data_IF_583774489985
#
_entry.id   IF_583774489985
#
_cell.length_a   1.000
_cell.length_b   1.000
_cell.length_c   1.000
_cell.angle_alpha   90.00
_cell.angle_beta   90.00
_cell.angle_gamma   90.00
#
_symmetry.space_group_name_H-M   'P 1'
#
loop_
_entity.id
_entity.type
_entity.pdbx_description
1 polymer ?
#
# COMPACT_ATOMS: atom_id res chain seq x y z
N UNK A 1 -23.19 -9.14 -7.05
CA UNK A 1 -22.58 -7.90 -8.35
C UNK A 1 -21.64 -7.57 -8.09
N UNK A 2 -20.99 -7.18 -8.99
CA UNK A 2 -19.70 -6.60 -8.96
C UNK A 2 -19.24 -5.48 -9.49
N UNK A 3 -18.67 -4.90 -9.02
CA UNK A 3 -18.33 -3.06 -9.44
C UNK A 3 -17.52 -2.68 -9.86
N UNK A 4 -16.98 -1.97 -10.19
CA UNK A 4 -15.43 -1.16 -10.83
C UNK A 4 -15.30 0.31 -10.31
N UNK A 5 -14.68 0.93 -9.05
CA UNK A 5 -14.96 2.17 -8.30
C UNK A 5 -13.91 3.00 -8.90
N UNK A 6 -13.49 3.68 -8.92
CA UNK A 6 -12.48 4.90 -9.31
C UNK A 6 -12.67 6.28 -8.47
N UNK A 7 -11.97 6.58 -7.25
CA UNK A 7 -11.88 7.54 -6.58
C UNK A 7 -10.68 8.22 -5.92
N UNK A 8 -11.35 9.61 -5.96
CA UNK A 8 -10.01 10.56 -6.27
C UNK A 8 -10.13 11.26 -5.06
N UNK A 9 -10.74 11.47 -3.96
CA UNK A 9 -11.21 12.32 -2.76
C UNK A 9 -12.21 11.30 -1.73
N UNK A 10 -11.20 10.52 -0.93
CA UNK A 10 -11.79 9.67 0.34
C UNK A 10 -10.96 10.77 1.04
N UNK A 11 -11.32 10.57 2.28
CA UNK A 11 -11.24 11.43 3.16
C UNK A 11 -10.55 10.56 4.26
N UNK A 12 -9.13 9.24 3.42
CA UNK A 12 -8.74 8.76 4.48
C UNK A 12 -8.28 9.04 5.44
N UNK A 13 -8.31 10.30 6.59
CA UNK A 13 -7.65 11.01 7.31
C UNK A 13 -8.81 10.58 8.24
N UNK A 14 -9.91 10.43 8.01
CA UNK A 14 -11.06 9.06 8.92
C UNK A 14 -10.79 8.23 9.15
N UNK A 15 -10.45 7.23 8.16
CA UNK A 15 -10.25 5.43 7.87
C UNK A 15 -9.81 5.34 9.15
N UNK A 16 -8.39 5.93 9.49
CA UNK A 16 -7.54 5.00 10.11
C UNK A 16 -8.15 5.13 11.49
N UNK A 17 -8.74 6.57 12.14
CA UNK A 17 -9.19 6.82 13.32
C UNK A 17 -10.93 6.90 13.58
N UNK A 18 -11.78 6.11 12.36
CA UNK A 18 -12.93 5.58 13.01
C UNK A 18 -13.00 4.37 12.82
N UNK A 19 -11.89 3.75 12.74
CA UNK A 19 -11.33 1.99 13.01
C UNK A 19 -11.81 1.19 13.95
N UNK A 20 -12.70 0.83 14.39
CA UNK A 20 -13.14 0.55 16.21
C UNK A 20 -13.13 -1.38 15.73
N UNK A 21 -14.00 -1.45 15.15
CA UNK A 21 -14.49 -2.84 14.66
C UNK A 21 -14.65 -3.65 13.26
N UNK A 22 -14.90 -4.53 12.86
CA UNK A 22 -14.88 -5.39 12.07
C UNK A 22 -16.70 -4.63 11.07
N UNK A 23 -17.75 -3.89 11.85
CA UNK A 23 -18.90 -3.46 11.63
C UNK A 23 -18.32 -1.49 10.83
N UNK A 24 -17.32 -1.04 11.35
CA UNK A 24 -16.86 0.05 10.90
C UNK A 24 -15.70 -0.12 9.42
N UNK A 25 -15.46 -0.93 9.61
CA UNK A 25 -14.83 -1.40 7.83
C UNK A 25 -15.91 -1.29 7.43
N UNK A 26 -16.96 -2.41 7.79
CA UNK A 26 -18.03 -2.70 6.88
C UNK A 26 -18.76 -1.16 6.55
N UNK A 27 -18.90 -0.18 7.43
CA UNK A 27 -19.58 1.06 7.03
C UNK A 27 -18.77 1.65 5.91
N UNK A 28 -17.36 1.53 6.45
CA UNK A 28 -16.57 2.43 5.38
C UNK A 28 -16.56 1.82 4.13
N UNK A 29 -16.86 0.59 3.61
CA UNK A 29 -16.74 0.05 2.57
C UNK A 29 -18.13 0.23 1.78
N UNK A 30 -18.74 0.59 2.92
CA UNK A 30 -20.53 0.61 2.38
C UNK A 30 -20.46 2.31 1.55
N UNK A 31 -19.86 3.30 2.29
CA UNK A 31 -19.71 4.11 1.77
C UNK A 31 -19.05 4.62 0.33
N UNK A 32 -18.50 3.64 -0.59
CA UNK A 32 -18.18 3.50 -1.89
C UNK A 32 -19.16 3.53 -2.94
N UNK A 33 -20.36 2.91 -2.20
CA UNK A 33 -21.96 2.86 -3.13
C UNK A 33 -22.34 3.60 -2.79
N UNK A 34 -22.34 4.60 -2.29
CA UNK A 34 -23.52 5.89 -1.84
C UNK A 34 -22.88 6.75 -3.70
N UNK A 35 -24.13 7.32 -4.05
CA UNK A 35 -24.48 7.57 -5.46
C UNK A 35 -23.84 9.23 -5.68
N UNK A 36 -22.43 9.06 -5.08
CA UNK A 36 -22.06 10.48 -5.36
C UNK A 36 -20.91 10.65 -6.03
N UNK A 37 -20.73 9.66 -6.89
CA UNK A 37 -19.81 9.49 -8.17
C UNK A 37 -20.16 9.24 -9.41
N UNK A 38 -20.28 9.54 -10.70
CA UNK A 38 -20.60 9.33 -12.12
C UNK A 38 -19.62 8.31 -12.53
N UNK A 39 -18.43 8.27 -11.66
CA UNK A 39 -17.31 7.12 -11.59
C UNK A 39 -17.80 5.51 -11.51
N UNK A 40 -18.88 5.37 -11.02
CA UNK A 40 -19.23 4.28 -10.57
C UNK A 40 -19.69 3.08 -11.64
N UNK A 41 -19.15 2.22 -12.29
CA UNK A 41 -19.04 1.32 -13.47
C UNK A 41 -19.44 0.18 -13.21
N UNK A 42 -20.86 -0.38 -13.41
CA UNK A 42 -21.41 -1.85 -13.36
C UNK A 42 -20.85 -2.37 -13.77
N UNK A 43 -19.93 -3.87 -13.31
CA UNK A 43 -19.79 -4.57 -14.87
C UNK A 43 -20.91 -5.69 -14.81
N UNK A 44 -21.20 -5.36 -16.22
CA UNK A 44 -22.26 -5.98 -16.62
C UNK A 44 -21.56 -7.82 -16.59
N UNK A 45 -22.35 -9.04 -16.20
CA UNK A 45 -21.82 -10.04 -16.91
C UNK A 45 -22.39 -10.93 -18.31
N UNK A 46 -21.70 -10.58 -19.26
CA UNK A 46 -22.05 -10.86 -20.76
C UNK A 46 -22.26 -12.26 -20.67
N UNK A 47 -22.05 -13.26 -19.74
CA UNK A 47 -22.62 -14.82 -19.52
C UNK A 47 -22.27 -14.90 -18.13
N UNK A 48 -23.26 -15.53 -17.91
CA UNK A 48 -23.38 -16.53 -16.50
C UNK A 48 -21.61 -16.96 -15.74
N UNK A 49 -21.19 -16.67 -16.88
CA UNK A 49 -19.42 -17.19 -15.91
C UNK A 49 -18.94 -16.04 -16.63
N UNK A 50 -18.37 -15.21 -16.14
CA UNK A 50 -16.79 -13.86 -16.16
C UNK A 50 -16.06 -14.59 -15.54
N UNK A 51 -15.38 -15.47 -16.58
CA UNK A 51 -14.32 -16.29 -15.77
C UNK A 51 -13.16 -15.83 -15.51
N UNK A 52 -13.29 -14.12 -16.35
CA UNK A 52 -12.12 -13.43 -16.57
C UNK A 52 -12.00 -12.19 -17.31
N UNK A 53 -12.22 -11.29 -16.32
CA UNK A 53 -12.47 -9.31 -16.96
C UNK A 53 -10.70 -8.81 -17.00
N UNK A 54 -10.42 -8.58 -18.50
CA UNK A 54 -9.38 -7.99 -18.16
C UNK A 54 -9.44 -6.28 -18.18
N UNK A 55 -9.45 -5.72 -16.47
CA UNK A 55 -9.92 -4.76 -16.24
C UNK A 55 -8.38 -3.53 -16.71
N UNK A 56 -8.28 -2.77 -17.94
CA UNK A 56 -7.32 -1.82 -18.24
C UNK A 56 -7.71 -0.78 -17.37
N UNK A 57 -6.91 -0.44 -16.74
CA UNK A 57 -7.08 1.06 -15.84
C UNK A 57 -6.83 1.91 -17.36
N UNK A 58 -7.60 3.04 -17.26
CA UNK A 58 -8.23 3.87 -18.19
C UNK A 58 -6.55 4.77 -18.38
N UNK A 59 -5.71 4.89 -19.25
CA UNK A 59 -5.12 5.96 -19.54
C UNK A 59 -5.33 7.09 -18.74
N UNK A 60 -5.91 7.85 -18.84
CA UNK A 60 -6.83 8.79 -18.15
C UNK A 60 -6.72 8.97 -16.81
N UNK A 61 -6.63 7.61 -16.05
CA UNK A 61 -6.48 7.38 -14.71
C UNK A 61 -5.18 7.77 -13.86
N UNK A 62 -4.20 7.37 -14.56
CA UNK A 62 -2.82 7.51 -14.28
C UNK A 62 -2.45 8.85 -14.92
N UNK A 63 -3.34 9.59 -15.71
CA UNK A 63 -2.37 10.85 -16.34
C UNK A 63 -2.22 12.24 -15.36
N UNK A 64 -3.25 11.88 -14.34
CA UNK A 64 -3.53 13.41 -13.61
C UNK A 64 -2.89 13.46 -12.52
N UNK A 65 -1.83 12.56 -12.01
CA UNK A 65 -0.73 12.38 -11.09
C UNK A 65 -0.10 13.20 -12.03
N UNK A 66 0.92 12.45 -12.88
CA UNK A 66 1.68 13.02 -13.66
C UNK A 66 1.73 14.35 -14.61
N UNK A 67 0.83 15.39 -14.75
CA UNK A 67 0.48 16.17 -15.42
C UNK A 67 0.48 17.64 -14.45
N UNK A 68 0.65 17.18 -12.88
CA UNK A 68 0.49 18.09 -11.73
C UNK A 68 2.05 17.71 -11.26
N UNK A 69 3.02 17.27 -11.49
CA UNK A 69 4.59 17.73 -11.35
C UNK A 69 4.84 19.12 -11.08
N UNK A 70 4.21 19.85 -11.25
CA UNK A 70 5.04 20.59 -11.04
C UNK A 70 3.98 21.74 -10.19
N UNK A 71 4.45 22.17 -8.85
CA UNK A 71 4.56 23.38 -7.85
C UNK A 71 4.18 23.63 -6.67
N UNK A 72 2.88 22.58 -6.28
CA UNK A 72 2.56 22.81 -4.90
C UNK A 72 2.95 21.38 -4.14
N UNK A 73 3.67 21.02 -2.73
CA UNK A 73 4.54 20.80 -1.76
C UNK A 73 2.90 19.79 -1.22
N UNK A 74 3.26 18.90 -0.94
CA UNK A 74 2.49 17.50 0.16
C UNK A 74 1.47 18.13 0.35
N UNK A 75 0.65 19.00 0.51
CA UNK A 75 -0.69 19.62 1.58
C UNK A 75 -1.74 19.27 0.92
N UNK A 76 -1.45 18.78 -0.43
CA UNK A 76 -2.54 18.01 -1.47
C UNK A 76 -2.49 16.75 -2.07
N UNK A 77 -2.39 15.67 -1.30
CA UNK A 77 -2.03 14.55 -1.32
C UNK A 77 -3.32 13.79 -1.68
N UNK A 78 -4.51 14.62 -1.88
CA UNK A 78 -5.77 14.20 -2.81
C UNK A 78 -6.18 14.37 -3.54
N UNK A 79 -4.55 13.53 -4.28
CA UNK A 79 -4.59 13.79 -5.83
C UNK A 79 -4.51 11.97 -6.15
N UNK A 80 -3.98 11.32 -5.64
CA UNK A 80 -3.93 9.81 -5.58
C UNK A 80 -5.27 9.24 -5.90
N UNK A 81 -5.73 8.65 -7.00
CA UNK A 81 -6.40 8.02 -7.36
C UNK A 81 -6.58 6.73 -6.78
N UNK A 82 -7.32 6.07 -6.15
CA UNK A 82 -7.81 4.38 -5.95
C UNK A 82 -8.99 3.61 -6.65
N UNK A 83 -8.36 2.85 -7.34
CA UNK A 83 -9.51 2.09 -7.98
C UNK A 83 -9.71 0.99 -7.42
N UNK A 84 -11.09 0.86 -6.90
CA UNK A 84 -11.87 -0.68 -6.08
C UNK A 84 -12.48 -1.52 -7.17
N UNK A 85 -12.68 -2.17 -7.12
CA UNK A 85 -13.24 -3.58 -7.48
C UNK A 85 -14.14 -4.48 -6.45
N UNK A 86 -15.68 -3.61 -6.53
CA UNK A 86 -16.20 -4.18 -5.18
C UNK A 86 -17.45 -5.28 -5.55
N UNK A 87 -17.11 -6.18 -4.70
CA UNK A 87 -18.16 -7.52 -4.64
C UNK A 87 -19.25 -7.39 -3.60
N UNK A 88 -20.16 -6.85 -4.07
CA UNK A 88 -21.93 -6.96 -3.42
C UNK A 88 -22.97 -7.94 -3.47
N UNK A 89 -23.10 -9.19 -2.10
CA UNK A 89 -24.17 -9.74 -2.16
C UNK A 89 -25.36 -8.86 -2.13
N UNK A 90 -26.38 -9.83 -1.15
CA UNK A 90 -27.85 -9.45 -0.60
C UNK A 90 -27.38 -8.34 0.64
N UNK A 91 -26.77 -8.70 1.55
CA UNK A 91 -26.49 -7.96 2.69
C UNK A 91 -25.74 -6.95 2.97
N UNK A 92 -25.17 -6.79 1.55
CA UNK A 92 -24.12 -5.12 1.57
C UNK A 92 -22.72 -5.52 0.97
N UNK A 93 -21.66 -5.34 1.20
CA UNK A 93 -20.54 -5.30 0.39
C UNK A 93 -19.86 -6.45 0.83
N UNK A 94 -19.91 -7.71 0.25
CA UNK A 94 -18.87 -8.92 1.02
C UNK A 94 -17.15 -9.30 0.74
N UNK A 95 -16.97 -8.11 -0.55
CA UNK A 95 -15.53 -8.28 -0.79
C UNK A 95 -15.09 -6.72 -1.47
N UNK A 96 -14.23 -6.31 -1.31
CA UNK A 96 -13.29 -5.20 -1.85
C UNK A 96 -11.74 -5.53 -2.21
N UNK A 97 -11.71 -5.63 -3.53
CA UNK A 97 -10.31 -5.68 -4.00
C UNK A 97 -9.75 -3.92 -4.74
N UNK A 98 -8.38 -3.85 -4.03
CA UNK A 98 -7.55 -3.12 -4.66
C UNK A 98 -6.60 -3.01 -6.10
N UNK A 99 -7.06 -2.31 -6.93
CA UNK A 99 -6.28 -2.65 -7.99
C UNK A 99 -5.80 -1.35 -8.59
N UNK A 100 -4.13 -1.67 -8.74
CA UNK A 100 -3.32 -0.81 -9.24
C UNK A 100 -4.01 -0.32 -10.34
N UNK A 101 -3.84 1.21 -10.77
CA UNK A 101 -4.38 1.97 -11.68
C UNK A 101 -2.94 1.33 -12.69
N UNK A 102 -3.08 1.71 -13.79
CA UNK A 102 -2.34 1.54 -14.93
C UNK A 102 -1.11 2.61 -14.86
N UNK A 103 -0.21 2.08 -15.46
CA UNK A 103 0.72 2.97 -15.73
C UNK A 103 1.56 2.75 -16.71
N UNK A 104 1.16 3.44 -17.70
CA UNK A 104 1.26 4.25 -19.44
C UNK A 104 0.05 2.76 -20.07
N UNK A 105 0.29 2.90 -21.04
CA UNK A 105 -0.87 1.64 -22.06
C UNK A 105 -0.30 0.67 -22.34
N UNK A 106 0.77 -0.23 -21.41
CA UNK A 106 0.93 -1.30 -21.11
C UNK A 106 0.86 -2.27 -19.90
N UNK A 107 0.72 -1.71 -19.01
CA UNK A 107 0.62 -2.16 -17.45
C UNK A 107 -1.16 -1.90 -16.93
N UNK A 108 -1.51 -3.68 -17.70
CA UNK A 108 -2.75 -3.82 -17.23
C UNK A 108 -2.13 -5.02 -15.91
N UNK A 109 -1.72 -4.59 -14.59
CA UNK A 109 -1.38 -5.43 -13.46
C UNK A 109 -2.04 -6.61 -13.12
N UNK A 110 -3.74 -6.39 -12.80
CA UNK A 110 -4.27 -7.72 -12.53
C UNK A 110 -5.38 -8.00 -13.14
N UNK A 111 -5.52 -9.43 -13.94
CA UNK A 111 -6.25 -9.81 -14.39
C UNK A 111 -7.62 -10.18 -12.85
N UNK A 112 -8.92 -10.30 -13.19
CA UNK A 112 -9.70 -10.25 -12.01
C UNK A 112 -10.50 -12.04 -12.42
N UNK A 113 -10.26 -12.37 -11.57
CA UNK A 113 -11.32 -13.68 -11.74
C UNK A 113 -12.30 -13.66 -10.39
N UNK A 114 -13.39 -13.18 -10.51
CA UNK A 114 -14.67 -13.13 -9.73
C UNK A 114 -15.37 -14.78 -9.86
N UNK A 115 -15.22 -15.40 -8.82
CA UNK A 115 -16.01 -16.84 -8.99
C UNK A 115 -17.36 -16.71 -7.96
N UNK A 116 -18.35 -16.38 -8.10
CA UNK A 116 -19.63 -16.68 -6.99
C UNK A 116 -19.22 -17.88 -6.39
N UNK A 117 -19.25 -18.08 -5.54
CA UNK A 117 -19.28 -19.81 -5.30
C UNK A 117 -20.81 -19.90 -4.25
N UNK A 118 -21.70 -20.85 -5.49
CA UNK A 118 -22.33 -21.01 -5.01
C UNK A 118 -23.46 -21.84 -4.03
N UNK A 119 -22.34 -22.98 -3.30
CA UNK A 119 -22.45 -23.56 -2.61
C UNK A 119 -21.97 -22.71 -0.98
N UNK A 120 -21.26 -22.03 -0.70
CA UNK A 120 -20.94 -20.80 0.05
C UNK A 120 -21.90 -19.76 0.03
N UNK A 121 -22.35 -19.17 -1.14
CA UNK A 121 -23.37 -17.70 -1.22
C UNK A 121 -22.45 -16.92 -1.63
N UNK A 122 -21.11 -16.89 -1.40
CA UNK A 122 -20.12 -15.68 -1.31
C UNK A 122 -19.25 -15.22 -2.55
N UNK A 123 -19.11 -14.21 -2.47
CA UNK A 123 -17.84 -14.11 -3.47
C UNK A 123 -16.53 -14.67 -3.69
N UNK A 124 -15.35 -14.53 -4.62
CA UNK A 124 -14.25 -15.27 -4.50
C UNK A 124 -13.63 -14.18 -5.61
N UNK A 125 -13.01 -13.08 -5.16
CA UNK A 125 -12.60 -11.76 -6.05
C UNK A 125 -10.93 -12.20 -5.97
N UNK A 126 -10.48 -12.64 -6.60
CA UNK A 126 -8.69 -12.73 -6.96
C UNK A 126 -8.08 -12.08 -8.32
N UNK A 127 -7.09 -11.34 -7.90
CA UNK A 127 -6.32 -10.56 -8.63
C UNK A 127 -5.17 -10.90 -9.17
N UNK A 128 -4.78 -11.09 -9.99
CA UNK A 128 -3.41 -12.11 -10.66
C UNK A 128 -2.62 -11.01 -11.71
N UNK A 129 -1.81 -10.77 -11.74
CA UNK A 129 -0.10 -10.21 -12.09
C UNK A 129 -0.44 -10.95 -13.94
N UNK A 130 -0.82 -10.30 -14.50
CA UNK A 130 -0.81 -10.40 -16.32
C UNK A 130 1.04 -10.42 -16.65
N UNK A 131 2.08 -9.83 -15.79
CA UNK A 131 3.04 -10.10 -16.22
C UNK A 131 3.96 -11.28 -15.38
N UNK A 132 3.94 -12.45 -16.33
CA UNK A 132 4.39 -13.73 -15.55
C UNK A 132 5.62 -13.85 -15.33
N UNK A 133 6.63 -13.20 -15.20
CA UNK A 133 8.10 -12.55 -14.61
C UNK A 133 7.55 -12.24 -13.45
N UNK A 134 7.03 -11.06 -13.31
CA UNK A 134 6.60 -10.46 -11.60
C UNK A 134 5.36 -11.92 -10.99
N UNK A 135 4.78 -12.07 -12.24
CA UNK A 135 3.84 -13.22 -11.04
C UNK A 135 4.83 -14.44 -10.18
N UNK A 136 5.72 -14.81 -11.18
CA UNK A 136 6.68 -15.87 -10.45
C UNK A 136 7.68 -15.52 -9.42
N UNK A 137 8.44 -13.87 -9.48
CA UNK A 137 8.53 -13.33 -8.55
C UNK A 137 8.16 -13.30 -6.95
N UNK A 138 6.76 -13.48 -7.28
CA UNK A 138 5.49 -13.15 -6.37
C UNK A 138 5.62 -14.41 -5.62
N UNK A 139 5.79 -15.32 -6.56
CA UNK A 139 5.02 -16.85 -6.09
C UNK A 139 6.18 -17.22 -5.39
N UNK A 140 7.74 -16.89 -5.37
CA UNK A 140 8.70 -17.42 -5.03
C UNK A 140 9.03 -16.72 -3.25
N UNK A 141 8.42 -15.36 -3.56
CA UNK A 141 8.58 -14.53 -2.62
C UNK A 141 7.69 -14.81 -1.35
N UNK A 142 6.56 -15.25 -1.65
CA UNK A 142 5.12 -15.90 -0.99
C UNK A 142 5.38 -17.38 -0.65
N UNK A 143 6.46 -18.21 -1.02
CA UNK A 143 6.64 -19.75 -0.41
C UNK A 143 7.80 -18.90 0.23
N UNK A 144 8.35 -18.00 0.95
CA UNK A 144 9.67 -17.52 1.40
C UNK A 144 11.08 -18.16 0.35
N UNK A 145 10.95 -18.18 -0.58
CA UNK A 145 12.04 -18.46 -1.81
C UNK A 145 12.87 -17.07 -1.90
N UNK A 146 13.10 -16.36 -0.90
CA UNK A 146 13.65 -14.84 -1.44
C UNK A 146 15.19 -15.21 -2.09
N UNK A 147 15.69 -16.58 -2.59
CA UNK A 147 16.84 -16.19 -3.20
C UNK A 147 16.75 -16.22 -4.46
N UNK A 148 15.52 -17.50 -5.18
CA UNK A 148 15.07 -17.08 -6.28
C UNK A 148 14.11 -16.10 -6.55
N UNK A 149 13.36 -15.52 -5.87
CA UNK A 149 12.76 -14.26 -5.87
C UNK A 149 13.71 -13.30 -6.83
N UNK A 150 14.89 -12.62 -5.76
CA UNK A 150 15.94 -11.84 -5.97
C UNK A 150 16.66 -12.18 -7.41
N UNK A 151 17.60 -13.60 -7.80
CA UNK A 151 17.72 -14.02 -9.11
C UNK A 151 16.89 -13.72 -10.25
N UNK A 152 15.96 -13.63 -10.10
CA UNK A 152 14.63 -13.31 -10.91
C UNK A 152 14.79 -11.95 -11.22
N UNK A 153 14.52 -10.78 -10.14
CA UNK A 153 15.29 -9.57 -10.10
C UNK A 153 16.85 -9.41 -10.67
N UNK A 154 17.66 -9.74 -10.45
CA UNK A 154 18.54 -9.50 -11.23
C UNK A 154 18.86 -9.42 -13.08
N UNK A 155 17.64 -10.15 -13.34
CA UNK A 155 17.60 -10.15 -15.20
C UNK A 155 16.82 -9.36 -15.29
N UNK A 156 16.29 -8.10 -14.23
CA UNK A 156 15.69 -7.09 -14.57
C UNK A 156 16.45 -5.77 -14.26
N UNK A 157 17.39 -5.32 -15.17
CA UNK A 157 17.64 -4.33 -14.08
C UNK A 157 16.86 -2.64 -14.24
N UNK A 158 15.84 -2.93 -15.58
CA UNK A 158 14.95 -1.59 -15.70
C UNK A 158 14.05 -1.41 -14.36
N UNK A 159 13.65 -2.40 -13.37
CA UNK A 159 13.27 -2.20 -12.27
C UNK A 159 14.10 -0.86 -11.75
N UNK A 160 15.13 -0.98 -11.29
CA UNK A 160 16.00 -0.40 -10.50
C UNK A 160 16.77 1.15 -11.40
N UNK A 161 16.16 1.11 -12.31
CA UNK A 161 16.42 2.27 -13.00
C UNK A 161 16.16 3.74 -12.55
N UNK A 162 16.80 4.63 -12.35
CA UNK A 162 16.80 6.01 -11.25
C UNK A 162 15.02 6.51 -12.19
N UNK A 163 14.90 6.32 -13.42
CA UNK A 163 13.25 6.49 -13.96
C UNK A 163 12.46 5.32 -13.51
N UNK A 164 11.67 5.05 -12.64
CA UNK A 164 11.24 4.16 -12.68
C UNK A 164 9.53 4.02 -13.35
N UNK A 165 9.96 2.83 -14.54
CA UNK A 165 8.80 3.12 -15.21
C UNK A 165 7.51 2.13 -15.05
N UNK A 166 7.39 1.48 -13.72
CA UNK A 166 6.60 1.10 -13.35
C UNK A 166 6.51 0.73 -11.93
N UNK A 167 5.92 2.02 -11.05
CA UNK A 167 6.42 1.64 -9.88
C UNK A 167 5.50 0.69 -9.05
N UNK A 168 4.51 -0.06 -9.65
CA UNK A 168 3.81 -1.28 -8.93
C UNK A 168 4.87 -2.57 -9.03
N UNK A 169 5.30 -2.74 -10.17
CA UNK A 169 6.58 -3.71 -10.45
C UNK A 169 7.63 -3.61 -9.61
N UNK A 170 7.99 -2.17 -9.11
CA UNK A 170 8.75 -1.72 -8.13
C UNK A 170 8.83 -1.62 -6.65
N UNK A 171 7.53 -1.82 -6.62
CA UNK A 171 6.77 -1.93 -4.96
C UNK A 171 7.24 -3.55 -4.61
N UNK A 172 6.86 -4.76 -6.02
CA UNK A 172 7.34 -5.99 -5.51
C UNK A 172 8.71 -6.22 -5.31
N UNK A 173 9.58 -5.74 -6.00
CA UNK A 173 10.86 -5.69 -5.88
C UNK A 173 11.32 -4.79 -4.64
N UNK A 174 11.12 -3.93 -4.25
CA UNK A 174 11.09 -3.31 -3.11
C UNK A 174 10.34 -4.14 -1.37
N UNK A 175 9.37 -4.91 -1.91
CA UNK A 175 8.93 -6.11 -0.61
C UNK A 175 10.38 -7.20 -0.48
N UNK A 176 10.68 -7.95 -2.00
CA UNK A 176 11.78 -8.73 -2.06
C UNK A 176 12.64 -8.13 -1.19
N UNK A 177 13.31 -7.46 -1.83
CA UNK A 177 14.67 -6.70 -1.55
C UNK A 177 14.21 -6.32 0.50
N UNK A 178 13.64 -5.85 0.93
CA UNK A 178 13.47 -5.96 2.22
C UNK A 178 13.02 -6.73 3.15
N UNK A 179 12.95 -7.97 2.88
CA UNK A 179 12.88 -8.88 3.52
C UNK A 179 13.89 -10.46 3.68
N UNK A 180 14.42 -9.82 2.39
CA UNK A 180 16.35 -10.79 2.24
C UNK A 180 17.16 -10.25 2.77
N UNK A 181 18.34 -10.65 2.95
CA UNK A 181 19.09 -10.69 3.66
C UNK A 181 20.13 -9.66 3.13
N UNK A 182 20.61 -8.66 3.63
CA UNK A 182 21.34 -7.23 3.00
C UNK A 182 22.56 -8.08 2.61
N UNK A 183 23.29 -8.78 2.91
CA UNK A 183 24.52 -9.31 1.81
C UNK A 183 23.91 -9.98 0.84
N UNK A 184 22.84 -10.45 0.46
CA UNK A 184 22.53 -11.28 -0.60
C UNK A 184 21.54 -10.50 -2.08
N UNK A 185 21.63 -9.33 -1.36
CA UNK A 185 21.31 -8.24 -2.35
C UNK A 185 21.88 -7.82 -3.58
N UNK A 186 21.48 -8.46 -4.57
CA UNK A 186 22.74 -7.81 -5.78
C UNK A 186 23.39 -6.58 -5.91
N UNK A 187 22.42 -5.26 -6.10
CA UNK A 187 22.20 -4.46 -6.07
C UNK A 187 22.73 -3.59 -5.33
N UNK A 188 23.75 -3.20 -5.80
CA UNK A 188 24.55 -1.62 -5.14
C UNK A 188 23.45 -0.59 -4.81
N UNK A 189 23.28 -0.15 -3.35
CA UNK A 189 22.34 1.56 -3.22
C UNK A 189 20.98 1.21 -3.39
N UNK A 190 20.38 -0.27 -3.17
CA UNK A 190 18.89 -0.66 -3.47
C UNK A 190 18.34 0.48 -1.88
N UNK A 191 18.94 1.15 -1.19
CA UNK A 191 18.63 1.73 0.10
C UNK A 191 18.18 2.91 -0.56
N UNK A 192 18.78 3.68 -1.35
CA UNK A 192 18.63 4.56 -2.00
C UNK A 192 17.94 4.78 -2.75
N UNK A 193 17.58 4.08 -3.70
CA UNK A 193 16.87 3.75 -5.01
C UNK A 193 14.75 3.46 -4.06
N UNK A 194 15.04 2.87 -2.74
CA UNK A 194 13.68 3.13 -1.88
C UNK A 194 12.86 4.17 -1.83
N UNK A 195 14.30 4.91 -1.24
CA UNK A 195 13.95 6.18 -0.80
C UNK A 195 13.47 7.32 -2.20
N UNK A 196 14.25 6.95 -3.54
CA UNK A 196 13.63 7.33 -4.78
C UNK A 196 12.28 6.94 -4.85
N UNK A 197 11.91 5.77 -4.87
CA UNK A 197 10.44 4.97 -4.95
C UNK A 197 9.37 5.98 -4.40
N UNK A 198 10.11 5.68 -2.77
CA UNK A 198 8.88 7.21 -2.23
C UNK A 198 9.19 8.68 -1.91
N UNK A 199 10.04 8.39 -2.99
CA UNK A 199 9.76 10.48 -3.13
C UNK A 199 9.50 10.49 -4.62
N UNK A 200 9.31 9.83 -5.39
CA UNK A 200 8.78 10.05 -7.21
C UNK A 200 7.61 9.66 -6.78
N UNK A 201 6.79 8.66 -6.04
CA UNK A 201 5.36 8.41 -5.76
C UNK A 201 4.86 8.04 -4.59
N UNK A 202 4.75 9.81 -3.38
CA UNK A 202 4.37 9.60 -2.64
C UNK A 202 2.93 9.15 -2.06
N UNK A 203 2.03 9.28 -3.39
CA UNK A 203 0.83 8.52 -3.64
C UNK A 203 0.68 7.08 -3.48
N UNK A 204 1.25 6.31 -3.54
CA UNK A 204 0.76 5.20 -3.45
C UNK A 204 1.58 4.38 -2.20
N UNK A 205 0.66 4.01 -1.04
CA UNK A 205 0.99 4.08 0.45
C UNK A 205 2.40 2.79 0.17
N UNK A 206 2.27 1.97 -0.33
CA UNK A 206 3.22 0.49 -0.29
C UNK A 206 4.56 1.48 -0.27
N UNK A 207 5.03 2.43 -1.16
CA UNK A 207 6.32 3.02 -1.36
C UNK A 207 6.55 3.45 -0.22
N UNK A 208 5.75 4.35 0.83
CA UNK A 208 6.23 5.03 2.10
C UNK A 208 6.40 3.99 2.79
N UNK A 209 5.66 2.72 2.98
CA UNK A 209 5.77 1.26 4.34
C UNK A 209 7.14 1.00 3.78
N UNK A 210 7.75 0.80 2.27
CA UNK A 210 8.75 0.57 2.24
C UNK A 210 10.42 1.34 2.76
N UNK A 211 9.94 2.85 2.42
CA UNK A 211 10.74 3.13 3.38
C UNK A 211 10.52 3.71 4.68
N UNK A 212 10.04 3.57 5.67
CA UNK A 212 9.49 3.20 6.91
C UNK A 212 10.09 2.13 7.22
N UNK A 213 10.33 1.06 6.69
CA UNK A 213 11.19 -0.52 7.19
C UNK A 213 12.33 -0.06 7.22
N UNK A 214 12.62 0.69 6.17
CA UNK A 214 14.33 0.75 6.25
C UNK A 214 14.34 1.20 7.99
N UNK A 215 13.86 2.58 8.16
CA UNK A 215 13.90 3.36 8.92
C UNK A 215 13.56 1.93 10.48
N UNK A 216 12.79 1.59 10.32
CA UNK A 216 12.19 0.93 11.58
C UNK A 216 13.44 -0.72 11.74
N UNK A 217 13.52 -1.41 10.58
CA UNK A 217 14.01 -2.57 10.62
C UNK A 217 15.64 -2.49 9.94
N UNK A 218 15.95 -1.28 9.16
CA UNK A 218 17.47 -1.32 8.59
C UNK A 218 18.11 -0.56 8.92
N UNK A 219 18.37 -0.54 9.96
CA UNK A 219 19.27 1.18 10.40
C UNK A 219 20.48 1.13 10.02
N UNK A 220 21.24 -0.29 10.27
CA UNK A 220 22.33 0.28 9.74
C UNK A 220 22.87 0.21 8.14
N UNK A 221 21.86 0.47 7.33
CA UNK A 221 21.66 1.26 6.16
C UNK A 221 21.02 2.56 5.96
N UNK A 222 20.79 3.33 7.07
CA UNK A 222 20.72 4.75 7.01
C UNK A 222 21.54 5.45 6.47
N UNK A 223 23.01 5.84 6.88
CA UNK A 223 23.97 5.71 6.37
C UNK A 223 24.41 6.07 4.92
N UNK A 224 23.57 5.42 3.61
CA UNK A 224 23.43 5.42 2.54
C UNK A 224 22.33 6.08 2.10
N UNK A 225 21.66 6.58 2.75
CA UNK A 225 20.29 7.37 2.45
C UNK A 225 21.02 9.03 2.52
N UNK A 226 20.19 9.59 1.28
CA UNK A 226 21.11 10.73 0.89
C UNK A 226 20.66 12.10 1.78
N UNK A 227 19.44 11.97 2.11
CA UNK A 227 18.99 12.87 2.93
C UNK A 227 18.51 12.77 4.84
N UNK A 228 19.27 11.49 4.59
CA UNK A 228 18.66 10.88 6.51
C UNK A 228 19.77 10.12 6.52
N UNK A 229 21.13 10.24 6.72
CA UNK A 229 22.49 9.85 6.87
C UNK A 229 23.03 10.57 8.15
N UNK A 230 22.47 10.92 8.63
CA UNK A 230 22.82 12.06 10.07
C UNK A 230 21.80 12.26 11.17
N UNK A 231 20.57 10.86 10.69
CA UNK A 231 19.66 11.45 12.25
C UNK A 231 19.47 11.12 13.58
N UNK A 232 19.60 11.52 14.24
CA UNK A 232 19.26 11.30 15.64
C UNK A 232 17.83 10.21 15.61
N UNK A 233 18.30 9.30 16.57
CA UNK A 233 16.91 8.48 16.52
C UNK A 233 15.65 9.36 17.14
N UNK A 234 15.76 10.29 17.58
CA UNK A 234 14.37 10.80 17.69
C UNK A 234 13.63 11.47 16.11
N UNK A 235 14.76 12.20 15.64
CA UNK A 235 14.01 12.49 14.31
C UNK A 235 14.00 11.39 13.35
N UNK A 236 14.80 10.10 13.34
CA UNK A 236 14.35 8.87 12.68
C UNK A 236 13.17 8.53 13.22
N UNK A 237 12.48 8.15 14.39
CA UNK A 237 11.34 7.97 14.49
C UNK A 237 10.43 8.82 14.08
N UNK A 238 10.35 10.04 14.34
CA UNK A 238 9.57 11.18 13.40
C UNK A 238 9.49 11.02 11.83
N UNK A 239 10.46 10.68 11.35
CA UNK A 239 10.59 10.38 9.73
C UNK A 239 9.74 9.12 9.43
N UNK A 240 10.30 8.15 10.34
CA UNK A 240 8.84 6.96 10.15
C UNK A 240 7.79 7.14 10.29
N UNK A 241 7.51 7.56 11.42
CA UNK A 241 6.37 8.24 11.74
C UNK A 241 5.55 8.90 10.36
N UNK A 242 6.10 9.84 10.27
CA UNK A 242 5.53 10.88 8.81
C UNK A 242 5.52 9.96 7.89
N UNK A 243 6.20 9.10 7.27
CA UNK A 243 5.99 7.75 6.29
C UNK A 243 4.87 6.88 6.61
N UNK A 244 4.73 6.63 8.39
CA UNK A 244 3.86 5.65 8.09
C UNK A 244 2.26 6.68 7.82
N UNK A 245 2.25 8.11 8.28
CA UNK A 245 1.16 8.86 8.37
C UNK A 245 0.69 9.15 7.43
N UNK A 246 2.08 9.28 6.42
CA UNK A 246 1.58 9.88 4.63
C UNK A 246 0.80 8.31 3.94
N UNK A 247 1.13 7.00 4.41
CA UNK A 247 0.96 5.76 3.97
C UNK A 247 -0.65 5.73 3.98
N UNK A 248 -1.03 6.03 5.37
CA UNK A 248 -2.30 6.07 6.16
C UNK A 248 -3.43 6.45 5.53
N UNK A 249 -2.98 8.01 5.38
CA UNK A 249 -3.20 9.12 4.69
C UNK A 249 -3.14 8.85 2.98
N UNK A 250 -2.99 8.34 2.06
CA UNK A 250 -2.81 7.73 0.89
C UNK A 250 -3.40 6.43 0.43
N UNK A 251 -4.51 5.75 1.43
CA UNK A 251 -5.18 5.27 1.52
C UNK A 251 -4.49 3.86 2.03
N UNK A 252 -5.17 2.42 1.58
CA UNK A 252 -4.77 1.30 1.87
C UNK A 252 -3.81 0.98 1.16
N UNK A 253 -3.17 0.26 1.46
CA UNK A 253 -1.91 -0.36 0.66
C UNK A 253 -2.37 -1.29 -0.78
N UNK A 254 -1.59 -1.23 -1.54
CA UNK A 254 -2.52 -1.77 -2.92
C UNK A 254 -1.83 -3.60 -3.07
N UNK A 255 -0.87 -3.77 -1.96
CA UNK A 255 -0.44 -5.38 -1.90
C UNK A 255 -0.88 -5.52 -0.53
N UNK A 256 -0.97 -6.86 -0.43
CA UNK A 256 -1.39 -7.30 0.82
C UNK A 256 -0.08 -7.56 2.08
N UNK A 257 0.96 -7.79 1.31
CA UNK A 257 2.17 -7.56 2.12
C UNK A 257 2.48 -6.00 2.89
N UNK A 258 1.83 -4.86 1.92
CA UNK A 258 1.91 -3.71 2.02
C UNK A 258 1.16 -3.37 3.71
N UNK A 259 -0.08 -4.12 3.90
CA UNK A 259 -0.67 -4.03 5.46
C UNK A 259 0.13 -4.74 5.96
N UNK A 260 0.51 -5.76 6.04
CA UNK A 260 1.33 -6.72 6.93
C UNK A 260 2.65 -5.94 7.47
N UNK A 261 3.27 -4.97 6.34
CA UNK A 261 4.23 -4.35 6.61
C UNK A 261 4.05 -3.39 7.52
N UNK A 262 2.60 -2.52 7.41
CA UNK A 262 2.44 -1.21 7.62
C UNK A 262 2.14 -1.44 9.49
N UNK A 263 1.46 -2.85 9.69
CA UNK A 263 1.49 -2.94 11.04
C UNK A 263 2.26 -3.21 11.98
N UNK A 264 3.29 -4.01 11.29
CA UNK A 264 4.65 -4.53 11.46
C UNK A 264 5.33 -3.01 11.67
N UNK A 265 5.53 -2.46 11.33
CA UNK A 265 5.60 -0.60 11.25
C UNK A 265 5.59 -0.02 12.49
N UNK A 266 4.14 0.06 13.15
CA UNK A 266 3.31 0.80 13.46
C UNK A 266 3.87 0.04 14.77
N UNK A 267 3.71 -0.87 15.13
CA UNK A 267 4.39 -1.64 16.51
C UNK A 267 5.52 -1.63 16.64
N UNK A 268 6.71 -1.43 15.67
CA UNK A 268 7.92 -1.93 16.26
C UNK A 268 8.15 0.22 16.70
N UNK A 269 7.28 0.51 15.51
CA UNK A 269 7.35 2.36 16.03
C UNK A 269 6.90 2.42 17.55
N UNK A 270 5.95 1.92 17.83
CA UNK A 270 5.08 2.02 19.40
C UNK A 270 5.97 1.78 20.28
N UNK A 271 6.84 0.40 20.07
CA UNK A 271 7.63 -0.47 20.95
C UNK A 271 8.68 0.76 21.37
N UNK A 272 9.49 1.61 19.99
CA UNK A 272 10.92 2.45 20.47
C UNK A 272 10.40 3.52 21.04
N UNK A 273 9.05 3.96 20.86
CA UNK A 273 8.84 5.13 21.72
C UNK A 273 8.45 5.07 22.98
N UNK A 274 7.85 3.65 23.30
CA UNK A 274 7.62 3.48 25.02
C UNK A 274 9.36 3.36 25.30
N UNK A 275 9.97 3.28 24.92
CA UNK A 275 11.39 2.76 25.69
C UNK A 275 11.78 4.52 25.33
N UNK A 276 11.22 5.43 25.60
CA UNK A 276 11.46 6.70 25.67
C UNK A 276 10.72 7.53 26.70
N UNK A 277 11.36 8.29 27.88
CA UNK A 277 10.65 8.90 28.76
C UNK A 277 9.35 9.51 28.33
N UNK A 278 8.38 9.55 28.87
CA UNK A 278 7.46 10.94 28.56
C UNK A 278 7.95 12.15 28.51
N UNK A 279 9.01 12.34 28.84
CA UNK A 279 9.32 13.80 29.23
C UNK A 279 10.28 14.41 27.68
N UNK A 280 10.10 13.32 27.02
CA UNK A 280 11.05 13.52 25.45
C UNK A 280 10.02 14.17 24.58
N UNK A 281 10.51 15.18 24.04
CA UNK A 281 9.65 15.84 23.05
C UNK A 281 10.38 15.98 21.71
N UNK A 282 9.57 15.47 20.77
CA UNK A 282 10.04 15.41 19.29
C UNK A 282 10.34 16.91 18.69
N UNK A 283 11.26 17.25 18.06
CA UNK A 283 11.31 18.54 17.26
C UNK A 283 10.89 17.90 15.96
N UNK A 284 9.96 18.35 14.99
CA UNK A 284 9.22 18.09 14.00
C UNK A 284 9.95 19.06 13.18
N UNK A 285 9.97 18.36 11.94
CA UNK A 285 10.86 18.98 10.72
C UNK A 285 10.36 19.73 9.88
N UNK A 286 8.92 20.20 10.61
CA UNK A 286 8.03 20.92 9.47
C UNK A 286 7.18 22.04 10.27
N UNK A 287 7.50 22.46 11.60
CA UNK A 287 7.27 23.63 12.31
C UNK A 287 5.78 23.13 13.03
N UNK A 288 5.42 22.09 13.02
CA UNK A 288 4.20 21.79 13.92
C UNK A 288 4.78 21.52 15.39
N UNK A 289 3.44 21.83 16.16
CA UNK A 289 3.70 21.68 17.88
C UNK A 289 4.60 20.29 17.97
N UNK A 290 5.53 20.79 19.10
CA UNK A 290 6.27 19.74 19.81
C UNK A 290 5.44 18.56 20.65
N UNK A 291 5.13 17.53 19.76
CA UNK A 291 4.36 16.44 20.51
C UNK A 291 5.09 15.82 21.50
N UNK A 292 4.50 15.46 22.16
CA UNK A 292 4.80 14.61 23.61
C UNK A 292 5.01 13.52 23.32
N UNK A 293 6.05 12.83 23.28
CA UNK A 293 6.66 11.05 23.09
C UNK A 293 5.37 10.32 23.18
N UNK A 294 4.51 10.45 24.46
CA UNK A 294 3.51 9.79 25.15
C UNK A 294 2.46 9.58 24.58
N UNK A 295 2.06 11.27 24.03
CA UNK A 295 1.21 11.71 22.96
C UNK A 295 0.74 10.51 21.75
N UNK A 296 2.01 10.95 20.96
CA UNK A 296 2.34 10.01 19.73
C UNK A 296 2.51 8.36 19.95
N UNK A 297 3.10 8.06 21.17
CA UNK A 297 2.68 6.80 20.93
C UNK A 297 1.50 6.23 21.59
N UNK A 298 0.73 7.11 22.03
CA UNK A 298 -1.27 6.37 22.15
C UNK A 298 -1.74 7.14 20.39
N UNK A 299 -0.83 7.65 19.60
CA UNK A 299 -1.91 7.62 18.27
C UNK A 299 -1.34 6.45 17.66
N UNK A 300 -0.27 6.06 17.57
CA UNK A 300 0.61 5.13 17.06
C UNK A 300 -0.38 4.26 17.10
N UNK A 301 -0.39 3.71 18.88
CA UNK A 301 -1.25 2.56 19.30
C UNK A 301 -2.33 2.23 18.70
N UNK A 302 -3.44 3.21 18.47
CA UNK A 302 -4.86 3.17 17.64
C UNK A 302 -4.51 3.39 16.48
N UNK A 303 -3.50 3.89 16.00
CA UNK A 303 -3.25 3.47 14.06
C UNK A 303 -2.81 1.80 14.21
N UNK A 304 -2.28 1.27 14.84
CA UNK A 304 -1.93 0.29 15.03
C UNK A 304 -2.89 -1.01 15.27
N UNK A 305 -3.75 -0.85 16.09
CA UNK A 305 -4.70 -1.24 16.53
C UNK A 305 -6.06 -1.15 15.02
N UNK A 306 -5.76 -0.54 14.27
CA UNK A 306 -6.61 0.16 13.19
C UNK A 306 -6.02 -0.67 11.98
N UNK A 307 -4.99 -1.11 11.91
CA UNK A 307 -3.90 -1.37 10.73
C UNK A 307 -4.36 -2.61 10.83
N UNK A 308 -4.02 -3.30 11.96
CA UNK A 308 -4.63 -4.67 12.87
C UNK A 308 -6.33 -5.41 12.17
N UNK A 309 -6.82 -4.51 12.64
CA UNK A 309 -8.16 -5.01 12.12
C UNK A 309 -8.43 -5.57 10.67
N UNK A 310 -7.81 -4.31 9.79
CA UNK A 310 -7.66 -4.18 8.18
C UNK A 310 -6.54 -5.51 7.95
N UNK A 311 -5.80 -6.08 8.60
CA UNK A 311 -5.44 -7.46 8.69
C UNK A 311 -5.91 -8.68 8.29
N UNK A 312 -6.64 -8.67 9.70
CA UNK A 312 -7.67 -9.77 9.91
C UNK A 312 -8.46 -9.24 8.86
N UNK A 313 -9.11 -8.43 7.49
CA UNK A 313 -9.94 -8.75 6.93
C UNK A 313 -9.18 -8.99 5.29
N UNK A 314 -7.98 -8.48 5.34
CA UNK A 314 -7.26 -9.07 4.05
C UNK A 314 -7.22 -10.87 4.15
N UNK A 315 -7.62 -11.17 2.78
CA UNK A 315 -7.39 -12.38 2.81
C UNK A 315 -5.68 -13.05 2.40
N UNK A 316 -4.89 -13.73 3.70
CA UNK A 316 -3.50 -13.51 3.60
C UNK A 316 -3.23 -14.32 2.22
N UNK A 317 -3.44 -15.43 1.61
CA UNK A 317 -3.15 -16.33 0.31
C UNK A 317 -3.25 -15.08 -0.91
N UNK A 318 -3.60 -13.67 -1.03
CA UNK A 318 -3.89 -13.24 -2.47
C UNK A 318 -2.70 -12.03 -2.26
N UNK A 319 -2.08 -11.40 -3.26
CA UNK A 319 -0.90 -10.96 -3.54
C UNK A 319 -1.59 -9.48 -3.26
N UNK A 320 -2.51 -9.10 -4.02
CA UNK A 320 -3.53 -7.67 -3.76
C UNK A 320 -4.34 -7.79 -2.64
N UNK A 321 -4.38 -6.96 -2.21
CA UNK A 321 -5.48 -6.95 -1.24
C UNK A 321 -6.97 -7.08 -1.49
N UNK A 322 -7.34 -7.98 -0.88
CA UNK A 322 -9.03 -8.01 -1.16
C UNK A 322 -9.29 -8.12 0.53
N UNK A 323 -10.23 -7.69 0.78
CA UNK A 323 -10.89 -7.63 2.19
C UNK A 323 -12.07 -8.14 1.63
N UNK A 324 -12.43 -9.35 2.62
CA UNK A 324 -13.26 -9.62 3.28
C UNK A 324 -14.24 -8.94 4.25
N UNK A 325 -15.57 -8.26 3.93
CA UNK A 325 -16.36 -7.56 5.02
C UNK A 325 -17.44 -8.84 5.26
N UNK A 326 -16.95 -9.44 6.06
CA UNK A 326 -18.11 -9.88 7.01
C UNK A 326 -17.61 -9.96 8.40
#
# INVERSE_FOLDING_TARGET
>A
MVYDVVSTSFDVDRLWQTLSDRASVSRWANSFLVPQTDDIVRMQSVDESLRSGLLSARSHDALWPLLHRQGARLKRLKWYRQRYIVARGEQGIEQLALVPLSWDRSSVVAEIDDRWNYQTGNWNLRLRLTDGILQSIVGYFMQGDMHRALKLLEGRPEIFASEITNPYAAIIAGYVIVHSDAQAIPYEGWAAWIQNLATQHPGIPDTQILLATIYLQRRKLMGSLAYHNDLTDAQRLHAAWSLLDLSMNGGLPIYSMGSRLLVDNLEILSYELESWSQEVVLDTMDGRPKLAVGALASEIRKAAAAARLFGLCVQSSQLFNVLTIA
#
